data_IF_789562133149
#
_entry.id   IF_789562133149
#
_cell.length_a   1.000
_cell.length_b   1.000
_cell.length_c   1.000
_cell.angle_alpha   90.00
_cell.angle_beta   90.00
_cell.angle_gamma   90.00
#
_symmetry.space_group_name_H-M   'P 1'
#
loop_
_entity.id
_entity.type
_entity.pdbx_description
1 polymer ?
#
# COMPACT_ATOMS: atom_id res chain seq x y z
N UNK A 1 -3.91 -21.11 -11.74
CA UNK A 1 -3.27 -20.99 -10.49
C UNK A 1 -2.74 -19.73 -9.61
N UNK A 2 -3.82 -19.42 -8.82
CA UNK A 2 -3.20 -18.16 -7.57
C UNK A 2 -2.24 -19.00 -6.89
N UNK A 3 -1.08 -18.87 -6.77
CA UNK A 3 -0.05 -19.04 -5.53
C UNK A 3 -0.79 -18.74 -4.14
N UNK A 4 -0.19 -19.52 -3.04
CA UNK A 4 -0.83 -19.36 -2.04
C UNK A 4 -0.87 -18.00 -1.01
N UNK A 5 -0.75 -16.77 -1.87
CA UNK A 5 -0.82 -15.53 -0.78
C UNK A 5 -2.64 -15.45 -0.92
N UNK A 6 -2.85 -15.81 -1.90
CA UNK A 6 -4.63 -15.73 -2.51
C UNK A 6 -5.59 -17.08 -1.45
N UNK A 7 -4.63 -17.83 -0.74
CA UNK A 7 -5.60 -19.20 -0.10
C UNK A 7 -5.82 -18.75 1.42
N UNK A 8 -4.51 -17.41 1.83
CA UNK A 8 -4.57 -17.01 2.78
C UNK A 8 -5.56 -15.64 3.07
N UNK A 9 -6.75 -16.21 4.24
CA UNK A 9 -7.56 -14.56 4.92
C UNK A 9 -6.89 -13.95 5.45
N UNK A 10 -7.54 -12.92 4.79
CA UNK A 10 -7.39 -11.09 5.73
C UNK A 10 -7.10 -11.14 6.80
N UNK A 11 -8.41 -12.05 7.09
CA UNK A 11 -7.52 -12.16 8.87
C UNK A 11 -6.78 -12.22 9.91
N UNK A 12 -6.28 -13.57 8.77
CA UNK A 12 -4.56 -13.75 8.89
C UNK A 12 -3.38 -12.51 8.95
N UNK A 13 -3.93 -11.92 7.78
CA UNK A 13 -2.79 -10.65 7.63
C UNK A 13 -2.98 -9.67 8.71
N UNK A 14 -4.02 -9.31 9.28
CA UNK A 14 -4.76 -8.58 10.06
C UNK A 14 -3.79 -9.00 11.32
N UNK A 15 -3.76 -10.06 12.10
CA UNK A 15 -3.45 -10.16 13.19
C UNK A 15 -2.08 -10.71 13.02
N UNK A 16 -0.69 -10.84 11.98
CA UNK A 16 0.35 -10.58 11.87
C UNK A 16 0.88 -9.30 11.60
N UNK A 17 -0.42 -7.80 11.53
CA UNK A 17 0.14 -6.65 11.25
C UNK A 17 0.44 -6.61 12.93
N UNK A 18 -0.98 -6.37 13.31
CA UNK A 18 -1.29 -6.09 14.94
C UNK A 18 -0.22 -6.55 15.57
N UNK A 19 0.50 -7.88 15.34
CA UNK A 19 1.72 -8.67 15.84
C UNK A 19 2.90 -7.88 15.57
N UNK A 20 3.21 -7.43 14.22
CA UNK A 20 4.09 -6.56 13.56
C UNK A 20 4.51 -5.03 14.48
N UNK A 21 3.08 -4.97 14.59
CA UNK A 21 3.20 -3.40 15.17
C UNK A 21 3.39 -3.41 16.86
N UNK A 22 3.13 -4.70 17.27
CA UNK A 22 3.39 -4.69 19.07
C UNK A 22 4.54 -4.95 18.92
N UNK A 23 5.63 -5.64 18.39
CA UNK A 23 6.64 -5.69 18.21
C UNK A 23 8.01 -4.90 18.18
N UNK A 24 7.47 -4.42 16.58
CA UNK A 24 8.51 -3.15 15.86
C UNK A 24 8.27 -1.42 16.42
N UNK A 25 6.69 -1.20 16.80
CA UNK A 25 6.50 -0.07 16.96
C UNK A 25 5.31 0.29 16.06
N UNK A 26 4.22 1.53 16.47
CA UNK A 26 3.70 2.12 15.75
C UNK A 26 4.44 3.22 14.71
N UNK A 27 4.16 2.64 13.23
CA UNK A 27 4.91 3.51 11.74
C UNK A 27 5.95 2.60 11.97
N UNK A 28 6.41 1.45 12.58
CA UNK A 28 7.42 0.76 11.85
C UNK A 28 7.30 -0.75 11.41
N UNK A 29 5.88 -0.45 10.73
CA UNK A 29 5.62 -1.95 9.93
C UNK A 29 5.24 -1.24 8.38
N UNK A 30 5.39 -1.54 7.32
CA UNK A 30 4.91 -1.36 6.44
C UNK A 30 4.59 -2.29 5.33
N UNK A 31 3.47 -1.91 4.57
CA UNK A 31 2.92 -2.85 3.78
C UNK A 31 2.52 -3.01 2.56
N UNK A 32 2.86 -3.26 1.43
CA UNK A 32 2.39 -2.45 -0.32
C UNK A 32 0.90 -2.50 -0.28
N UNK A 33 0.28 -1.22 -1.38
CA UNK A 33 -1.23 -1.06 -1.53
C UNK A 33 -0.62 -1.18 -3.17
N UNK A 34 -0.96 -1.89 -3.88
CA UNK A 34 -1.02 -1.74 -5.77
C UNK A 34 -2.24 -1.00 -6.10
N UNK A 35 -1.80 0.23 -6.94
CA UNK A 35 -2.82 0.95 -7.56
C UNK A 35 -2.95 0.36 -9.02
N UNK A 36 -4.16 -0.23 -9.54
CA UNK A 36 -4.60 -0.54 -11.00
C UNK A 36 -4.46 -2.15 -11.80
N UNK A 37 -4.90 -2.22 -10.62
CA UNK A 37 -5.08 -4.12 -10.85
C UNK A 37 -6.93 -4.69 -10.97
N UNK A 38 -7.24 -3.49 -11.00
CA UNK A 38 -9.37 -3.22 -11.52
C UNK A 38 -10.04 -3.35 -9.65
N UNK A 39 -9.25 -3.34 -8.83
CA UNK A 39 -9.86 -2.44 -7.29
C UNK A 39 -10.45 -1.38 -7.47
N UNK A 40 -11.46 -1.38 -6.71
CA UNK A 40 -12.35 0.24 -6.49
C UNK A 40 -11.43 1.11 -6.03
N UNK A 41 -10.68 2.37 -6.37
CA UNK A 41 -9.65 3.44 -5.82
C UNK A 41 -10.67 3.63 -3.97
N UNK A 42 -11.48 3.81 -3.93
CA UNK A 42 -12.22 4.10 -2.77
C UNK A 42 -12.34 3.21 -1.10
N UNK A 43 -12.17 2.00 -2.00
CA UNK A 43 -12.09 0.86 -0.93
C UNK A 43 -10.71 0.48 -0.91
N UNK A 44 -9.69 0.77 -1.46
CA UNK A 44 -8.35 0.48 -1.27
C UNK A 44 -7.93 1.99 -0.53
N UNK A 45 -8.45 2.88 -0.13
CA UNK A 45 -8.49 4.02 0.64
C UNK A 45 -8.89 3.86 1.80
N UNK A 46 -10.06 3.07 1.84
CA UNK A 46 -10.63 2.88 3.18
C UNK A 46 -9.54 1.82 3.61
N UNK A 47 -9.40 0.43 3.10
CA UNK A 47 -7.97 -0.50 3.18
C UNK A 47 -7.31 0.25 4.13
N UNK A 48 -5.98 1.36 3.43
CA UNK A 48 -5.65 1.62 4.17
C UNK A 48 -5.77 2.61 5.25
N UNK A 49 -6.70 3.23 5.41
CA UNK A 49 -7.11 3.90 6.72
C UNK A 49 -7.09 2.70 7.60
N UNK A 50 -7.99 1.86 7.74
CA UNK A 50 -7.96 0.56 8.34
C UNK A 50 -5.98 0.26 9.23
N UNK A 51 -5.16 0.22 7.96
CA UNK A 51 -4.16 0.02 8.19
C UNK A 51 -3.56 0.83 8.83
N UNK A 52 -3.46 2.06 8.24
CA UNK A 52 -3.12 3.59 9.29
C UNK A 52 -3.73 3.60 10.91
N UNK A 53 -4.50 3.01 11.22
CA UNK A 53 -5.56 3.11 12.56
C UNK A 53 -4.25 1.96 13.65
N UNK A 54 -4.52 1.20 12.19
CA UNK A 54 -3.36 -0.26 13.16
C UNK A 54 -1.75 0.09 13.37
N UNK A 55 -1.52 1.38 12.96
CA UNK A 55 -0.39 1.48 12.75
C UNK A 55 0.58 1.01 12.41
N UNK A 56 0.19 0.48 10.73
CA UNK A 56 0.71 0.19 9.58
C UNK A 56 0.97 1.02 8.70
N UNK A 57 2.10 1.62 8.15
CA UNK A 57 2.32 2.55 6.84
C UNK A 57 2.09 1.63 5.69
N UNK A 58 0.71 2.26 5.03
CA UNK A 58 0.12 1.47 3.92
C UNK A 58 1.26 2.10 2.59
N UNK A 59 1.82 1.46 2.18
CA UNK A 59 3.04 2.15 0.99
C UNK A 59 2.32 2.17 -0.37
N UNK A 60 1.82 3.07 -0.90
CA UNK A 60 0.35 3.00 -1.94
C UNK A 60 1.70 2.94 -3.27
N UNK A 61 1.34 2.05 -4.20
CA UNK A 61 2.14 2.09 -5.53
C UNK A 61 1.78 2.08 -6.46
N UNK A 62 1.43 2.67 -7.92
CA UNK A 62 1.21 2.18 -9.26
C UNK A 62 1.81 0.77 -9.48
N UNK A 63 0.47 0.15 -10.31
CA UNK A 63 0.65 -0.89 -10.88
C UNK A 63 1.56 -0.73 -11.96
N UNK A 64 2.89 -2.22 -12.31
CA UNK A 64 3.67 -1.22 -13.16
C UNK A 64 4.15 -3.07 -13.96
N UNK A 65 3.71 -2.93 -15.25
CA UNK A 65 3.28 -4.27 -15.83
C UNK A 65 4.33 -5.17 -15.98
N UNK A 66 5.04 -5.98 -15.87
CA UNK A 66 6.15 -6.75 -15.78
C UNK A 66 6.07 -7.72 -16.61
N UNK A 67 6.93 -7.65 -17.57
CA UNK A 67 6.57 -8.52 -18.61
C UNK A 67 7.01 -10.19 -17.99
N UNK A 68 5.90 -10.79 -18.85
CA UNK A 68 6.28 -12.80 -18.09
C UNK A 68 5.10 -12.71 -17.15
N UNK A 69 4.33 -11.82 -16.86
CA UNK A 69 2.86 -12.26 -15.98
C UNK A 69 2.10 -12.52 -16.54
N UNK A 70 0.96 -13.01 -16.04
CA UNK A 70 -0.10 -13.52 -17.15
C UNK A 70 -1.00 -12.29 -16.83
N UNK A 71 -1.22 -11.08 -15.92
CA UNK A 71 -1.56 -9.78 -16.01
C UNK A 71 -1.11 -9.28 -16.90
N UNK A 72 0.04 -9.02 -17.58
CA UNK A 72 0.21 -8.25 -18.90
C UNK A 72 0.41 -9.24 -19.83
N UNK A 73 0.82 -10.57 -19.88
CA UNK A 73 0.71 -11.52 -21.12
C UNK A 73 -0.24 -11.90 -21.88
N UNK A 74 -0.99 -12.03 -21.10
CA UNK A 74 -2.96 -12.87 -20.58
C UNK A 74 -3.84 -11.45 -20.83
N UNK A 75 -3.76 -11.02 -19.62
CA UNK A 75 -4.71 -10.34 -19.25
C UNK A 75 -4.66 -8.46 -19.58
N UNK A 76 -3.35 -7.99 -20.24
CA UNK A 76 -3.09 -7.41 -20.73
C UNK A 76 -3.52 -5.70 -20.32
N UNK A 77 -3.26 -5.94 -18.85
CA UNK A 77 -3.69 -5.25 -17.63
C UNK A 77 -2.71 -4.13 -17.85
N UNK A 78 -3.46 -2.38 -18.57
CA UNK A 78 -2.26 -1.34 -18.59
C UNK A 78 -1.57 -1.35 -16.88
N UNK A 79 -1.55 -0.32 -16.97
CA UNK A 79 -1.07 0.67 -15.78
C UNK A 79 -2.06 1.81 -15.35
N UNK A 80 -2.27 2.06 -14.33
CA UNK A 80 -3.23 2.56 -13.68
C UNK A 80 -3.30 4.03 -14.77
N UNK A 81 -4.53 5.00 -14.59
CA UNK A 81 -4.77 5.74 -15.13
C UNK A 81 -4.04 6.97 -14.03
N UNK A 82 -3.17 7.94 -14.22
CA UNK A 82 -2.85 8.96 -13.07
C UNK A 82 -3.44 9.89 -12.63
N UNK A 83 -4.28 10.22 -12.65
CA UNK A 83 -5.83 10.43 -12.05
C UNK A 83 -6.26 9.85 -10.65
N UNK A 84 -6.21 8.42 -11.19
CA UNK A 84 -6.62 7.62 -10.20
C UNK A 84 -5.66 7.02 -9.11
N UNK A 85 -4.31 6.90 -9.52
CA UNK A 85 -3.11 6.97 -8.66
C UNK A 85 -3.02 8.69 -7.89
N UNK A 86 -3.22 9.61 -8.56
CA UNK A 86 -3.03 10.73 -7.85
C UNK A 86 -4.91 11.06 -6.52
N UNK A 87 -5.38 10.54 -6.85
CA UNK A 87 -6.51 10.41 -6.10
C UNK A 87 -6.16 9.72 -4.81
N UNK A 88 -5.83 8.48 -4.94
CA UNK A 88 -5.76 7.71 -4.10
C UNK A 88 -4.48 7.81 -3.13
N UNK A 89 -3.38 8.82 -3.63
CA UNK A 89 -2.21 9.11 -2.99
C UNK A 89 -2.58 10.31 -2.33
N UNK A 90 -3.46 11.31 -2.77
CA UNK A 90 -3.43 12.14 -2.19
C UNK A 90 -4.72 11.87 -0.88
N UNK A 91 -5.63 11.12 -0.60
CA UNK A 91 -6.11 10.30 -0.12
C UNK A 91 -5.72 9.86 1.40
N UNK A 92 -4.61 8.90 1.00
CA UNK A 92 -4.01 8.00 2.06
C UNK A 92 -2.57 9.06 2.13
N UNK A 93 -2.50 10.26 1.58
CA UNK A 93 -1.35 11.21 2.53
C UNK A 93 -2.10 12.21 3.29
N UNK A 94 -3.04 12.38 2.92
CA UNK A 94 -4.10 12.58 3.99
C UNK A 94 -4.35 11.87 5.34
N UNK A 95 -5.09 10.96 5.49
CA UNK A 95 -4.77 10.00 6.74
C UNK A 95 -3.80 9.65 7.76
N UNK A 96 -2.47 9.90 6.41
CA UNK A 96 -1.33 9.69 6.98
C UNK A 96 -0.71 10.80 7.88
N UNK A 97 -0.88 11.89 7.75
CA UNK A 97 -0.41 13.17 8.11
C UNK A 97 -1.38 13.28 9.20
N UNK A 98 -2.63 13.19 8.90
CA UNK A 98 -3.71 13.25 10.53
C UNK A 98 -3.13 12.17 11.55
N UNK A 99 -2.75 11.00 11.17
CA UNK A 99 -2.08 10.28 12.30
C UNK A 99 -0.48 10.21 12.47
N UNK A 100 -0.04 11.34 11.95
CA UNK A 100 1.14 11.68 12.55
C UNK A 100 2.33 10.48 11.86
N UNK A 101 2.05 9.81 11.01
CA UNK A 101 2.81 9.19 10.50
C UNK A 101 3.39 9.31 8.84
N UNK A 102 5.15 9.18 9.22
CA UNK A 102 5.64 10.11 7.93
C UNK A 102 6.79 9.16 7.45
N UNK A 103 7.02 8.83 6.23
CA UNK A 103 7.53 7.50 5.70
C UNK A 103 8.67 7.97 6.01
N UNK A 104 9.51 8.97 6.07
CA UNK A 104 11.11 9.20 6.73
C UNK A 104 11.47 8.71 7.84
N UNK A 105 10.13 8.34 8.77
CA UNK A 105 10.79 7.90 10.80
C UNK A 105 10.14 6.63 10.77
N UNK A 106 10.44 5.85 9.50
CA UNK A 106 10.57 4.55 9.49
C UNK A 106 12.20 3.86 9.89
N UNK A 107 12.70 2.90 10.39
CA UNK A 107 13.79 2.61 10.64
C UNK A 107 14.62 2.10 9.62
N UNK A 108 13.78 1.20 8.44
CA UNK A 108 14.80 1.16 7.42
C UNK A 108 13.39 0.77 6.09
N UNK A 109 14.08 0.18 4.96
CA UNK A 109 12.33 -0.14 3.70
C UNK A 109 12.13 0.64 3.04
N UNK A 110 11.42 0.44 1.91
CA UNK A 110 10.87 1.39 0.97
C UNK A 110 10.02 2.59 1.18
N UNK A 111 9.12 2.54 2.59
CA UNK A 111 8.26 3.43 2.91
C UNK A 111 9.24 4.62 3.77
N UNK A 112 10.83 4.14 4.19
CA UNK A 112 11.49 5.24 4.41
C UNK A 112 12.67 5.98 3.47
N UNK A 113 12.59 5.15 2.76
CA UNK A 113 12.97 5.87 0.87
C UNK A 113 12.02 6.81 0.26
N UNK A 114 11.16 6.03 -0.07
CA UNK A 114 9.85 6.59 -0.80
C UNK A 114 9.79 6.81 -2.02
N UNK A 115 10.95 6.66 -2.70
CA UNK A 115 11.14 6.54 -4.24
C UNK A 115 10.36 6.14 -5.19
N UNK A 116 9.85 4.85 -5.14
CA UNK A 116 8.25 4.04 -5.46
C UNK A 116 7.18 4.65 -5.41
N UNK A 117 6.62 5.77 -4.94
CA UNK A 117 5.68 6.65 -4.41
C UNK A 117 5.85 7.80 -4.33
N UNK A 118 4.24 8.18 -4.59
CA UNK A 118 4.20 9.42 -4.70
C UNK A 118 3.79 10.17 -3.46
N UNK A 119 3.53 9.29 -2.34
CA UNK A 119 3.94 9.31 -0.81
C UNK A 119 4.29 10.42 -0.51
N UNK A 120 5.91 10.75 -0.85
CA UNK A 120 7.32 11.55 0.10
C UNK A 120 6.89 12.85 -0.98
N UNK A 121 5.69 13.08 -1.46
CA UNK A 121 6.02 14.32 -2.77
C UNK A 121 4.72 15.16 -1.49
N UNK A 122 3.75 14.26 -1.31
CA UNK A 122 2.66 14.60 -0.42
C UNK A 122 3.66 15.00 1.14
N UNK A 123 4.51 14.85 1.50
CA UNK A 123 4.85 15.21 2.96
C UNK A 123 4.24 13.85 4.00
N UNK A 124 4.33 12.80 3.27
CA UNK A 124 3.57 11.40 3.71
C UNK A 124 4.62 9.90 3.74
#
# INVERSE_FOLDING_TARGET
WMPGKSTVPLDEYRAAWREAVRVFGHNQVSTYLLVGLGEDPDELVEGAKELIDMGVYPFVVPFRPPAGTLATDVDHVPAPEPREVGHVTRQVATALRVAGMVGADQAAGCAACGACSALSCEGA
#
